data_IF_511053995876
#
_entry.id   IF_511053995876
#
_cell.length_a   1.000
_cell.length_b   1.000
_cell.length_c   1.000
_cell.angle_alpha   90.00
_cell.angle_beta   90.00
_cell.angle_gamma   90.00
#
_symmetry.space_group_name_H-M   'P 1'
#
loop_
_entity.id
_entity.type
_entity.pdbx_description
1 polymer ?
#
# COMPACT_ATOMS: atom_id res chain seq x y z
N UNK A 1 -36.05 5.39 -0.70
CA UNK A 1 -35.36 4.14 -1.47
C UNK A 1 -35.63 2.57 -1.07
N UNK A 2 -35.61 1.52 -1.94
CA UNK A 2 -36.06 0.28 -1.10
C UNK A 2 -34.88 -0.25 -0.56
N UNK A 3 -34.70 -0.38 0.85
CA UNK A 3 -33.93 -1.15 1.48
C UNK A 3 -33.38 -2.28 0.99
N UNK A 4 -31.89 -2.61 0.57
CA UNK A 4 -31.67 -3.99 -0.07
C UNK A 4 -31.81 -5.20 0.59
N UNK A 5 -31.77 -6.18 0.14
CA UNK A 5 -32.13 -7.59 0.81
C UNK A 5 -30.68 -8.12 1.35
N UNK A 6 -30.92 -8.27 2.67
CA UNK A 6 -29.97 -9.24 3.30
C UNK A 6 -28.68 -9.89 2.55
N UNK A 7 -29.54 -10.15 1.73
CA UNK A 7 -28.39 -11.23 0.33
C UNK A 7 -27.70 -9.94 -0.63
N UNK A 8 -28.35 -9.59 -0.83
CA UNK A 8 -27.57 -7.96 -2.12
C UNK A 8 -26.33 -7.46 -0.53
N UNK A 9 -26.75 -7.14 0.72
CA UNK A 9 -25.75 -6.31 1.53
C UNK A 9 -24.66 -7.74 1.55
N UNK A 10 -24.65 -8.84 1.82
CA UNK A 10 -23.57 -10.15 1.62
C UNK A 10 -22.75 -10.01 1.07
N UNK A 11 -23.10 -10.17 -0.21
CA UNK A 11 -22.75 -10.22 -1.52
C UNK A 11 -21.69 -8.64 -2.21
N UNK A 12 -22.25 -7.41 -1.55
CA UNK A 12 -21.34 -6.38 -1.56
C UNK A 12 -20.44 -6.36 -0.70
N UNK A 13 -20.38 -7.05 0.51
CA UNK A 13 -19.33 -6.58 1.17
C UNK A 13 -18.59 -7.83 0.95
N UNK A 14 -18.63 -9.11 0.21
CA UNK A 14 -17.44 -10.06 -0.16
C UNK A 14 -16.85 -9.51 -1.27
N UNK A 15 -17.45 -8.81 -2.11
CA UNK A 15 -16.82 -7.49 -2.95
C UNK A 15 -15.89 -6.24 -2.31
N UNK A 16 -16.41 -6.05 -1.72
CA UNK A 16 -15.30 -5.01 -0.83
C UNK A 16 -14.43 -5.50 -0.15
N UNK A 17 -14.49 -6.48 0.35
CA UNK A 17 -13.19 -7.60 1.06
C UNK A 17 -12.25 -7.63 0.05
N UNK A 18 -12.93 -8.42 -0.67
CA UNK A 18 -11.77 -8.85 -2.16
C UNK A 18 -11.26 -7.34 -2.50
N UNK A 19 -12.08 -6.25 -2.95
CA UNK A 19 -10.99 -5.32 -3.48
C UNK A 19 -9.81 -4.49 -2.63
N UNK A 20 -10.27 -4.67 -0.98
CA UNK A 20 -9.60 -4.37 0.08
C UNK A 20 -8.02 -5.06 0.05
N UNK A 21 -8.45 -6.44 -0.29
CA UNK A 21 -7.41 -7.52 -0.42
C UNK A 21 -6.81 -7.28 -1.67
N UNK A 22 -7.09 -6.62 -2.71
CA UNK A 22 -6.35 -6.79 -3.50
C UNK A 22 -5.52 -5.16 -3.74
N UNK A 23 -5.96 -4.52 -3.20
CA UNK A 23 -5.54 -3.07 -2.57
C UNK A 23 -4.52 -3.29 -1.90
N UNK A 24 -4.53 -4.24 -0.47
CA UNK A 24 -3.41 -4.76 -0.07
C UNK A 24 -2.15 -4.96 -0.20
N UNK A 25 -2.20 -6.43 -1.24
CA UNK A 25 -1.29 -6.49 -2.17
C UNK A 25 -0.63 -5.56 -3.09
N UNK A 26 -1.37 -4.62 -3.77
CA UNK A 26 -0.93 -3.26 -4.01
C UNK A 26 0.09 -2.63 -3.27
N UNK A 27 -0.48 -2.54 -2.39
CA UNK A 27 -0.21 -1.20 -1.28
C UNK A 27 1.64 -2.48 -1.12
N UNK A 28 1.61 -3.36 -0.33
CA UNK A 28 2.70 -4.04 -0.19
C UNK A 28 3.55 -4.58 -1.32
N UNK A 29 3.21 -4.40 -2.50
CA UNK A 29 3.83 -4.46 -3.53
C UNK A 29 5.14 -3.42 -4.19
N UNK A 30 3.94 -2.40 -3.87
CA UNK A 30 4.26 -0.67 -3.94
C UNK A 30 6.00 -0.21 -2.86
N UNK A 31 5.32 -0.95 -1.55
CA UNK A 31 6.13 -0.37 -0.72
C UNK A 31 7.68 -1.03 -0.71
N UNK A 32 7.46 -2.39 -1.00
CA UNK A 32 8.65 -3.78 -2.02
C UNK A 32 9.82 -3.04 -2.83
N UNK A 33 8.88 -2.23 -3.69
CA UNK A 33 9.33 -1.59 -4.75
C UNK A 33 10.18 -0.03 -4.67
N UNK A 34 9.30 0.95 -3.93
CA UNK A 34 9.90 1.41 -3.34
C UNK A 34 11.04 1.66 -2.25
N UNK A 35 11.34 0.30 -1.32
CA UNK A 35 12.54 -0.33 -0.82
C UNK A 35 13.50 -0.32 -2.19
N UNK A 36 13.47 -1.49 -2.84
CA UNK A 36 14.39 -1.15 -4.01
C UNK A 36 15.01 -0.16 -5.22
N UNK A 37 13.94 0.60 -4.99
CA UNK A 37 14.29 2.16 -5.68
C UNK A 37 15.31 2.68 -5.20
N UNK A 38 15.36 3.01 -3.44
CA UNK A 38 16.12 3.17 -2.57
C UNK A 38 17.37 2.69 -2.78
N UNK A 39 17.39 1.33 -2.69
CA UNK A 39 19.31 0.66 -2.86
C UNK A 39 19.44 0.62 -4.24
N UNK A 40 18.82 0.91 -5.08
CA UNK A 40 18.89 1.33 -6.48
C UNK A 40 19.80 3.05 -6.57
N UNK A 41 19.61 3.15 -5.35
CA UNK A 41 19.86 5.17 -4.80
C UNK A 41 19.28 6.13 -5.94
N UNK A 42 17.87 5.58 -6.30
CA UNK A 42 16.88 6.78 -6.78
C UNK A 42 16.75 7.44 -5.26
N UNK A 43 16.57 8.77 -5.37
CA UNK A 43 16.06 9.64 -4.61
C UNK A 43 14.28 9.62 -4.07
N UNK A 44 14.66 10.12 -3.19
CA UNK A 44 13.13 10.20 -2.35
C UNK A 44 11.94 10.83 -3.42
N UNK A 45 12.69 11.76 -3.74
CA UNK A 45 11.82 12.91 -4.61
C UNK A 45 11.85 12.40 -6.03
N UNK A 46 12.05 11.54 -6.60
CA UNK A 46 11.99 10.80 -7.89
C UNK A 46 11.03 9.38 -7.39
N UNK A 47 11.04 8.68 -6.30
CA UNK A 47 10.13 8.12 -6.13
C UNK A 47 8.86 8.46 -5.93
N UNK A 48 8.72 9.47 -4.99
CA UNK A 48 7.70 10.18 -4.73
C UNK A 48 6.68 10.78 -6.26
N UNK A 49 7.87 11.66 -7.22
CA UNK A 49 7.00 12.10 -8.57
C UNK A 49 6.39 10.70 -9.04
N UNK A 50 7.52 9.59 -9.59
CA UNK A 50 6.96 8.46 -10.35
C UNK A 50 5.70 7.55 -9.85
N UNK A 51 5.53 7.64 -8.44
CA UNK A 51 4.30 6.89 -7.93
C UNK A 51 3.00 8.05 -7.65
N UNK A 52 3.35 9.67 -8.11
CA UNK A 52 2.59 10.57 -7.64
C UNK A 52 2.11 10.69 -6.35
N UNK A 53 2.95 10.40 -5.42
CA UNK A 53 2.80 10.38 -4.29
C UNK A 53 3.62 11.88 -3.96
N UNK A 54 3.11 12.51 -2.31
CA UNK A 54 4.24 12.65 -1.44
C UNK A 54 5.33 12.34 -1.01
N UNK A 55 6.70 13.19 -1.15
CA UNK A 55 8.07 12.56 0.20
C UNK A 55 7.40 11.92 0.80
N UNK A 56 6.88 12.35 1.90
CA UNK A 56 6.10 11.92 3.15
C UNK A 56 5.54 10.75 3.03
N UNK A 57 4.86 10.35 2.29
CA UNK A 57 3.56 9.27 1.40
C UNK A 57 5.04 8.06 1.57
N UNK A 58 5.87 8.19 0.56
CA UNK A 58 7.31 7.10 0.39
C UNK A 58 7.23 7.15 1.77
N UNK A 59 8.07 7.82 2.54
CA UNK A 59 8.73 7.56 3.67
C UNK A 59 8.01 6.42 4.38
N UNK A 60 6.61 7.24 4.74
CA UNK A 60 5.83 5.97 5.60
C UNK A 60 5.53 4.39 4.58
N UNK A 61 5.66 4.42 3.90
CA UNK A 61 5.07 3.68 2.82
C UNK A 61 6.99 2.74 3.17
N UNK A 62 7.95 3.29 2.88
CA UNK A 62 9.46 2.60 3.83
C UNK A 62 9.18 2.01 5.24
N UNK A 63 9.08 2.90 6.14
CA UNK A 63 9.04 2.49 7.27
C UNK A 63 8.07 1.63 7.32
N UNK A 64 6.72 1.17 6.93
CA UNK A 64 5.80 0.08 7.05
C UNK A 64 6.55 -0.58 6.62
N UNK A 65 7.03 -1.01 5.05
CA UNK A 65 7.54 -2.22 4.89
C UNK A 65 8.91 -2.70 6.04
N UNK A 66 9.58 -1.49 5.99
CA UNK A 66 10.42 -2.09 7.93
C UNK A 66 10.37 -3.05 8.76
N UNK A 67 9.14 -2.15 8.73
CA UNK A 67 8.29 -3.01 10.30
C UNK A 67 8.39 -3.97 9.72
N UNK A 68 7.19 -4.27 8.68
CA UNK A 68 6.80 -5.62 8.39
C UNK A 68 7.61 -6.79 8.12
N UNK A 69 8.96 -6.43 7.76
CA UNK A 69 9.87 -7.66 7.10
C UNK A 69 10.93 -7.66 8.14
N UNK A 70 10.93 -7.06 9.18
CA UNK A 70 12.05 -7.23 10.40
C UNK A 70 13.05 -6.27 10.17
N UNK A 71 12.87 -5.25 9.30
CA UNK A 71 14.51 -4.68 9.24
C UNK A 71 14.95 -3.41 9.39
N UNK A 72 13.91 -3.07 10.52
CA UNK A 72 14.61 -1.93 11.25
C UNK A 72 15.02 -2.53 13.09
N UNK A 73 16.13 -2.45 13.32
CA UNK A 73 16.49 -0.87 13.23
C UNK A 73 18.19 -0.85 13.80
N UNK A 74 18.62 -0.91 12.41
CA UNK A 74 20.26 -0.86 13.02
C UNK A 74 20.74 0.96 12.58
N UNK A 75 20.61 1.58 12.88
CA UNK A 75 21.52 3.37 12.45
C UNK A 75 21.19 4.08 13.65
#
# INVERSE_FOLDING_TARGET
MVAKNPDEIREELRHIAEEFARLEELREHRDKVIAQAREANLTQREVALLLQMTERGVSKALTSYRLRTGTALAS
#
